data_IF_825959892389
#
_entry.id   IF_825959892389
#
_cell.length_a   1.000
_cell.length_b   1.000
_cell.length_c   1.000
_cell.angle_alpha   90.00
_cell.angle_beta   90.00
_cell.angle_gamma   90.00
#
_symmetry.space_group_name_H-M   'P 1'
#
loop_
_entity.id
_entity.type
_entity.pdbx_description
1 polymer ?
#
# COMPACT_ATOMS: atom_id res chain seq x y z
N UNK A 1 29.88 17.04 45.77
CA UNK A 1 29.87 17.11 43.88
C UNK A 1 30.59 15.87 42.99
N UNK A 2 29.98 14.72 42.50
CA UNK A 2 31.04 13.81 41.50
C UNK A 2 29.86 12.61 41.51
N UNK A 3 29.28 12.04 40.88
CA UNK A 3 28.98 10.95 40.09
C UNK A 3 27.87 10.86 39.01
N UNK A 4 27.36 11.64 38.53
CA UNK A 4 26.49 11.26 37.11
C UNK A 4 26.79 10.93 36.11
N UNK A 5 28.32 11.62 35.58
CA UNK A 5 28.77 11.13 34.32
C UNK A 5 29.14 10.37 34.25
N UNK A 6 30.50 9.30 35.61
CA UNK A 6 30.58 8.56 35.46
C UNK A 6 29.85 7.00 35.05
N UNK A 7 28.59 7.14 35.32
CA UNK A 7 27.78 6.11 34.65
C UNK A 7 27.45 6.36 33.47
N UNK A 8 27.03 7.23 32.85
CA UNK A 8 26.91 7.43 31.77
C UNK A 8 27.93 6.97 30.48
N UNK A 9 29.29 7.24 30.93
CA UNK A 9 30.16 6.95 30.48
C UNK A 9 31.05 5.95 30.28
N UNK A 10 30.42 5.43 31.89
CA UNK A 10 30.43 3.43 31.66
C UNK A 10 29.46 2.46 30.97
N UNK A 11 28.43 3.23 31.05
CA UNK A 11 27.38 2.99 29.96
C UNK A 11 27.65 3.02 28.51
N UNK A 12 28.40 4.00 27.67
CA UNK A 12 28.69 4.39 26.68
C UNK A 12 29.72 3.65 26.08
N UNK A 13 30.98 3.44 26.86
CA UNK A 13 31.38 2.69 27.10
C UNK A 13 31.32 1.00 26.76
N UNK A 14 30.65 0.40 27.77
CA UNK A 14 29.70 -0.32 27.86
C UNK A 14 29.19 -0.84 26.39
N UNK A 15 28.36 -0.42 25.86
CA UNK A 15 27.24 0.13 24.56
C UNK A 15 28.53 -0.13 23.43
N UNK A 16 29.35 1.04 23.23
CA UNK A 16 30.55 0.77 22.08
C UNK A 16 31.07 -0.49 21.77
N UNK A 17 31.87 -1.13 23.10
CA UNK A 17 32.17 -2.24 23.23
C UNK A 17 31.50 -3.59 22.81
N UNK A 18 30.16 -3.45 23.58
CA UNK A 18 29.22 -4.88 23.30
C UNK A 18 28.74 -4.34 21.39
N UNK A 19 28.22 -3.18 20.93
CA UNK A 19 28.09 -3.58 19.69
C UNK A 19 29.09 -3.10 18.62
N UNK A 20 29.95 -3.20 19.16
CA UNK A 20 31.63 -3.06 18.07
C UNK A 20 32.53 -4.74 18.36
N UNK A 21 31.71 -5.17 18.95
CA UNK A 21 31.85 -7.00 19.40
C UNK A 21 30.95 -8.30 18.65
N UNK A 22 30.38 -7.49 17.95
CA UNK A 22 29.40 -8.38 17.03
C UNK A 22 30.33 -9.03 16.58
N UNK A 23 30.69 -10.30 15.92
CA UNK A 23 31.77 -10.57 15.05
C UNK A 23 30.78 -10.00 13.63
N UNK A 24 31.54 -8.81 13.22
CA UNK A 24 30.93 -9.21 11.73
C UNK A 24 30.90 -10.59 11.25
N UNK A 25 29.53 -10.38 11.18
CA UNK A 25 28.97 -11.55 10.53
C UNK A 25 29.69 -12.18 8.69
N UNK A 26 30.50 -12.87 9.39
CA UNK A 26 31.33 -13.30 7.62
C UNK A 26 29.64 -14.10 7.44
N UNK A 27 30.07 -13.77 5.95
CA UNK A 27 29.10 -13.97 5.47
C UNK A 27 28.37 -15.58 5.17
N UNK A 28 27.62 -15.66 6.02
CA UNK A 28 27.23 -17.44 6.31
C UNK A 28 26.68 -18.06 4.60
N UNK A 29 26.58 -19.32 4.60
CA UNK A 29 26.83 -19.68 3.30
C UNK A 29 25.16 -19.51 2.75
N UNK A 30 24.45 -18.95 3.35
CA UNK A 30 22.72 -18.46 2.90
C UNK A 30 22.56 -16.80 2.94
N UNK A 31 24.03 -16.32 3.33
CA UNK A 31 24.04 -14.99 3.01
C UNK A 31 23.54 -14.57 1.00
N UNK A 32 23.92 -14.66 0.42
CA UNK A 32 23.66 -15.17 -1.34
C UNK A 32 22.22 -15.94 -1.19
N UNK A 33 21.29 -16.16 -0.22
CA UNK A 33 20.17 -16.54 -0.88
C UNK A 33 19.14 -14.90 -1.10
N UNK A 34 20.02 -14.17 -1.97
CA UNK A 34 19.31 -12.79 -2.45
C UNK A 34 17.93 -13.24 -2.80
N UNK A 35 16.42 -12.87 -2.59
CA UNK A 35 15.35 -13.37 -2.99
C UNK A 35 15.13 -13.54 -4.66
N UNK A 36 15.21 -14.77 -4.73
CA UNK A 36 15.07 -14.60 -6.63
C UNK A 36 13.98 -14.81 -6.50
N UNK A 37 13.26 -13.91 -7.39
CA UNK A 37 11.88 -13.75 -8.20
C UNK A 37 11.40 -15.45 -8.34
N UNK A 38 10.35 -15.75 -7.97
CA UNK A 38 9.61 -17.15 -8.32
C UNK A 38 9.41 -16.92 -9.70
N UNK A 39 9.34 -18.74 -10.40
CA UNK A 39 8.67 -18.96 -11.44
C UNK A 39 7.40 -18.40 -11.20
N UNK A 40 6.81 -17.61 -12.80
CA UNK A 40 6.01 -17.21 -13.10
C UNK A 40 5.73 -16.01 -12.15
N UNK A 41 6.45 -15.38 -11.28
CA UNK A 41 6.08 -13.87 -11.29
C UNK A 41 5.66 -13.42 -11.98
N UNK A 42 6.36 -12.93 -13.36
CA UNK A 42 5.47 -11.86 -14.78
C UNK A 42 4.23 -12.26 -14.81
N UNK A 43 3.91 -13.06 -14.99
CA UNK A 43 2.67 -13.83 -15.14
C UNK A 43 1.55 -13.19 -14.01
N UNK A 44 2.21 -13.16 -12.36
CA UNK A 44 0.88 -12.93 -11.56
C UNK A 44 1.33 -11.05 -11.48
N UNK A 45 2.38 -10.65 -11.93
CA UNK A 45 2.23 -9.34 -11.86
C UNK A 45 1.36 -8.51 -12.89
N UNK A 46 1.40 -9.32 -14.23
CA UNK A 46 0.34 -9.04 -15.28
C UNK A 46 -0.91 -8.79 -15.07
N UNK A 47 -1.64 -10.25 -14.28
CA UNK A 47 -2.80 -10.11 -13.64
C UNK A 47 -3.23 -9.05 -12.57
N UNK A 48 -2.13 -8.66 -11.56
CA UNK A 48 -2.31 -7.68 -10.94
C UNK A 48 -2.58 -6.85 -11.75
N UNK A 49 -1.75 -5.72 -12.51
CA UNK A 49 -2.11 -5.44 -13.56
C UNK A 49 -3.22 -4.90 -14.08
N UNK A 50 -3.26 -5.68 -14.95
CA UNK A 50 -4.73 -6.10 -15.25
C UNK A 50 -6.18 -5.56 -14.62
N UNK A 51 -6.17 -6.11 -13.12
CA UNK A 51 -7.04 -5.56 -11.98
C UNK A 51 -6.75 -4.71 -11.57
N UNK A 52 -5.99 -3.94 -11.68
CA UNK A 52 -5.94 -2.37 -11.58
C UNK A 52 -6.33 -1.93 -12.22
N UNK A 53 -5.77 -1.40 -13.54
CA UNK A 53 -6.56 -1.21 -14.71
C UNK A 53 -7.93 -0.91 -15.09
N UNK A 54 -8.77 -2.31 -14.81
CA UNK A 54 -10.01 -2.61 -14.73
C UNK A 54 -10.61 -1.95 -13.77
N UNK A 55 -10.36 -1.68 -12.23
CA UNK A 55 -10.66 -1.36 -11.05
C UNK A 55 -10.83 0.40 -11.88
N UNK A 56 -9.66 1.05 -12.32
CA UNK A 56 -9.40 1.97 -12.68
C UNK A 56 -10.66 2.39 -13.89
N UNK A 57 -10.53 1.90 -14.37
CA UNK A 57 -11.74 2.50 -15.63
C UNK A 57 -13.22 2.39 -14.67
N UNK A 58 -13.23 1.28 -14.11
CA UNK A 58 -14.52 0.87 -13.91
C UNK A 58 -14.93 2.45 -13.70
N UNK A 59 -13.71 2.78 -11.97
CA UNK A 59 -13.94 3.81 -11.25
C UNK A 59 -14.59 4.96 -12.04
N UNK A 60 -13.79 5.26 -13.21
CA UNK A 60 -13.69 6.68 -13.93
C UNK A 60 -15.10 6.64 -15.16
N UNK A 61 -15.81 5.56 -15.00
CA UNK A 61 -17.06 4.86 -16.29
C UNK A 61 -17.89 4.83 -15.32
N UNK A 62 -17.91 4.26 -14.36
CA UNK A 62 -19.34 4.52 -12.81
C UNK A 62 -19.03 6.13 -12.60
N UNK A 63 -18.34 6.62 -12.40
CA UNK A 63 -18.52 8.50 -12.21
C UNK A 63 -19.16 9.44 -13.24
N UNK A 64 -18.46 9.17 -14.27
CA UNK A 64 -18.52 10.11 -15.60
C UNK A 64 -20.25 9.29 -15.90
N UNK A 65 -20.33 7.98 -16.04
CA UNK A 65 -21.19 7.12 -16.62
C UNK A 65 -22.57 7.22 -15.46
N UNK A 66 -22.08 7.87 -14.35
CA UNK A 66 -23.17 8.16 -13.34
C UNK A 66 -23.85 9.36 -13.52
N UNK A 67 -22.65 11.02 -13.77
CA UNK A 67 -22.99 12.03 -14.68
C UNK A 67 -24.59 12.13 -15.31
N UNK A 68 -23.97 11.60 -16.13
CA UNK A 68 -24.96 11.28 -17.69
C UNK A 68 -26.23 10.55 -17.36
N UNK A 69 -26.16 9.73 -16.48
CA UNK A 69 -27.25 8.93 -16.15
C UNK A 69 -27.80 9.92 -15.29
N UNK A 70 -27.61 10.99 -13.90
CA UNK A 70 -28.35 11.39 -13.14
C UNK A 70 -28.76 12.33 -14.28
N UNK A 71 -27.97 13.03 -14.97
CA UNK A 71 -28.50 14.42 -15.66
C UNK A 71 -29.56 14.02 -17.29
N UNK A 72 -29.38 12.93 -17.77
CA UNK A 72 -30.59 12.11 -18.38
C UNK A 72 -31.64 11.96 -17.59
N UNK A 73 -31.61 11.56 -16.36
CA UNK A 73 -32.82 11.22 -15.45
C UNK A 73 -33.59 12.48 -15.78
N UNK A 74 -32.85 13.67 -15.18
CA UNK A 74 -33.64 14.84 -15.01
C UNK A 74 -33.98 15.49 -16.12
N UNK A 75 -33.73 15.29 -17.04
CA UNK A 75 -34.41 15.97 -18.74
C UNK A 75 -34.69 14.92 -19.53
N UNK A 76 -35.23 13.91 -19.10
CA UNK A 76 -36.32 12.95 -19.80
C UNK A 76 -37.20 12.45 -18.90
N UNK A 77 -37.53 12.91 -17.57
CA UNK A 77 -38.45 12.98 -16.76
C UNK A 77 -38.30 11.43 -16.21
N UNK A 78 -37.73 10.59 -16.64
CA UNK A 78 -37.14 9.04 -15.84
C UNK A 78 -36.64 9.30 -14.65
N UNK A 79 -38.05 9.18 -13.65
CA UNK A 79 -37.70 8.97 -12.50
C UNK A 79 -36.84 8.30 -11.63
N UNK A 80 -36.49 7.19 -12.39
CA UNK A 80 -35.26 5.80 -11.82
C UNK A 80 -33.45 5.99 -11.84
N UNK A 81 -33.87 6.94 -13.40
CA UNK A 81 -32.41 7.02 -13.70
C UNK A 81 -31.70 7.86 -13.05
N UNK A 82 -32.36 9.20 -12.74
CA UNK A 82 -31.69 10.06 -11.85
C UNK A 82 -30.92 9.35 -10.73
N UNK A 83 -31.97 8.27 -10.10
CA UNK A 83 -31.33 7.69 -8.73
C UNK A 83 -29.88 6.55 -8.94
N UNK A 84 -30.31 6.07 -9.93
CA UNK A 84 -29.34 5.01 -10.24
C UNK A 84 -28.15 5.76 -10.58
N UNK A 85 -27.92 6.80 -11.39
CA UNK A 85 -26.86 7.75 -11.33
C UNK A 85 -26.45 8.19 -10.35
N UNK A 86 -27.16 8.62 -9.38
CA UNK A 86 -26.68 9.26 -8.23
C UNK A 86 -25.80 8.47 -7.32
N UNK A 87 -26.25 6.76 -7.54
CA UNK A 87 -25.80 5.72 -6.66
C UNK A 87 -24.08 5.03 -7.36
N UNK A 88 -24.04 5.50 -8.77
CA UNK A 88 -22.98 5.14 -9.34
C UNK A 88 -22.15 6.26 -8.94
N UNK A 89 -22.42 7.81 -9.19
CA UNK A 89 -21.32 8.44 -8.71
C UNK A 89 -21.05 8.19 -7.06
N UNK A 90 -21.79 7.80 -6.35
CA UNK A 90 -21.23 7.83 -4.84
C UNK A 90 -20.49 6.12 -4.78
N UNK A 91 -20.96 5.37 -5.51
CA UNK A 91 -19.92 3.82 -5.55
C UNK A 91 -18.77 4.29 -6.15
N UNK A 92 -18.26 4.85 -7.22
CA UNK A 92 -17.58 5.17 -7.76
C UNK A 92 -16.31 5.65 -6.66
N UNK A 93 -16.93 6.94 -5.85
CA UNK A 93 -16.17 7.53 -5.39
C UNK A 93 -15.79 6.55 -4.09
N UNK A 94 -16.52 5.94 -3.32
CA UNK A 94 -16.25 5.23 -2.06
C UNK A 94 -15.30 4.00 -3.25
N UNK A 95 -15.41 3.41 -4.16
CA UNK A 95 -14.63 2.61 -4.62
C UNK A 95 -13.16 3.37 -4.92
N UNK A 96 -12.99 4.91 -5.43
CA UNK A 96 -12.00 5.64 -5.76
C UNK A 96 -10.91 5.87 -3.94
N UNK A 97 -11.36 5.93 -3.27
CA UNK A 97 -11.06 6.05 -2.04
C UNK A 97 -10.41 4.62 -1.49
N UNK A 98 -11.32 3.69 -1.60
CA UNK A 98 -10.55 1.76 -1.18
C UNK A 98 -9.37 1.65 -2.23
N UNK A 99 -9.68 2.24 -3.45
CA UNK A 99 -8.44 1.90 -4.63
C UNK A 99 -7.48 2.96 -4.50
N UNK A 100 -7.30 3.70 -3.72
CA UNK A 100 -6.44 4.84 -3.20
C UNK A 100 -5.50 4.47 -2.27
N UNK A 101 -6.33 4.27 -1.15
CA UNK A 101 -6.05 3.86 0.28
C UNK A 101 -5.64 2.00 0.28
N UNK A 102 -6.54 1.41 -0.65
CA UNK A 102 -5.79 0.11 0.02
C UNK A 102 -4.08 -0.22 -0.52
N UNK A 103 -3.87 0.67 -1.72
CA UNK A 103 -2.46 0.46 -1.77
C UNK A 103 -1.22 0.49 -0.87
N UNK A 104 -2.11 1.77 -0.22
CA UNK A 104 -1.08 2.44 1.11
C UNK A 104 -1.06 1.82 1.72
N UNK A 105 -2.56 1.39 2.74
CA UNK A 105 -2.38 0.41 3.62
C UNK A 105 -1.68 -1.53 3.61
N UNK A 106 -1.69 -1.65 2.49
CA UNK A 106 -1.30 -3.09 2.18
C UNK A 106 0.40 -3.24 1.91
N UNK A 107 1.05 -1.70 1.68
CA UNK A 107 2.61 -1.80 1.49
C UNK A 107 3.04 -1.14 2.61
N UNK A 108 2.12 -0.73 3.61
CA UNK A 108 2.74 -0.26 4.91
C UNK A 108 2.56 -1.71 5.83
N UNK A 109 1.74 -2.63 5.72
CA UNK A 109 1.70 -3.77 6.39
C UNK A 109 2.60 -4.81 5.66
N UNK A 110 2.96 -5.07 4.64
CA UNK A 110 4.35 -5.94 3.95
C UNK A 110 5.39 -5.29 4.23
N UNK A 111 5.62 -3.92 4.49
CA UNK A 111 6.95 -3.41 4.93
C UNK A 111 7.70 -3.51 6.05
N UNK A 112 6.04 -3.78 6.89
CA UNK A 112 6.42 -3.80 8.48
C UNK A 112 6.71 -5.33 8.67
N UNK A 113 6.94 -6.66 7.64
CA UNK A 113 6.87 -7.53 8.18
C UNK A 113 8.28 -8.26 7.91
N UNK A 114 8.69 -7.41 6.75
CA UNK A 114 10.75 -7.02 6.43
C UNK A 114 11.84 -6.42 6.95
N UNK A 115 10.99 -6.62 8.24
CA UNK A 115 12.37 -5.48 9.39
C UNK A 115 12.02 -6.07 10.77
#
# INVERSE_FOLDING_TARGET
>A
MLLPHLIHDTVAALIHDTVTVLPVQDPGPFDDIAPRTPPGFQAIEQIVGYVQWIAGVSIVGLFFGGIVAASAGRLWDHHGSGRLGARMIVGSLALAVLFGLGYTLISQFAGTTAS
#
